data_IF_709539338975
#
_entry.id   IF_709539338975
#
_cell.length_a   1.000
_cell.length_b   1.000
_cell.length_c   1.000
_cell.angle_alpha   90.00
_cell.angle_beta   90.00
_cell.angle_gamma   90.00
#
_symmetry.space_group_name_H-M   'P 1'
#
loop_
_entity.id
_entity.type
_entity.pdbx_description
1 polymer ?
#
# COMPACT_ATOMS: atom_id res chain seq x y z
N UNK A 1 37.75 -25.42 17.64
CA UNK A 1 37.51 -23.71 17.20
C UNK A 1 36.23 -23.54 16.04
N UNK A 2 35.56 -23.65 16.59
CA UNK A 2 33.92 -22.89 16.23
C UNK A 2 34.46 -21.55 15.60
N UNK A 3 34.24 -21.06 14.96
CA UNK A 3 34.14 -19.41 14.52
C UNK A 3 32.90 -19.38 14.22
N UNK A 4 31.83 -18.74 15.36
CA UNK A 4 30.71 -17.95 15.26
C UNK A 4 30.77 -16.65 14.34
N UNK A 5 30.59 -17.16 13.26
CA UNK A 5 30.56 -15.61 12.53
C UNK A 5 28.36 -15.31 13.13
N UNK A 6 29.34 -13.97 13.84
CA UNK A 6 27.80 -13.75 13.73
C UNK A 6 27.47 -12.76 12.79
N UNK A 7 26.58 -13.78 12.02
CA UNK A 7 25.64 -12.68 10.97
C UNK A 7 24.47 -11.75 12.10
N UNK A 8 25.23 -10.24 12.31
CA UNK A 8 24.47 -9.43 12.24
C UNK A 8 23.28 -9.55 11.01
N UNK A 9 22.29 -10.31 11.61
CA UNK A 9 20.98 -9.52 10.94
C UNK A 9 20.71 -8.17 10.41
N UNK A 10 21.20 -7.56 9.71
CA UNK A 10 20.50 -6.12 9.58
C UNK A 10 19.42 -6.01 8.78
N UNK A 11 18.50 -5.45 9.79
CA UNK A 11 17.44 -5.47 9.40
C UNK A 11 17.41 -4.30 8.24
N UNK A 12 16.52 -4.58 7.26
CA UNK A 12 16.20 -3.18 6.16
C UNK A 12 16.13 -2.04 6.56
N UNK A 13 16.57 -1.18 6.49
CA UNK A 13 16.32 0.60 7.03
C UNK A 13 15.10 0.62 6.19
N UNK A 14 14.10 1.05 7.23
CA UNK A 14 12.56 0.79 7.07
C UNK A 14 12.43 2.32 5.26
N UNK A 15 11.37 2.38 5.29
CA UNK A 15 11.21 3.52 3.80
C UNK A 15 10.79 4.49 4.31
N UNK A 16 11.29 5.73 3.61
CA UNK A 16 10.68 7.02 3.49
C UNK A 16 9.88 7.72 2.92
N UNK A 17 9.49 8.53 3.71
CA UNK A 17 8.08 9.54 3.06
C UNK A 17 8.31 10.73 2.78
N UNK A 18 8.64 11.02 2.14
CA UNK A 18 9.32 12.61 1.50
C UNK A 18 8.35 12.98 0.23
N UNK A 19 8.57 14.49 0.35
CA UNK A 19 7.83 15.22 -0.60
C UNK A 19 9.14 15.06 -2.07
N UNK A 20 8.75 15.55 -2.63
CA UNK A 20 9.17 16.20 -4.01
C UNK A 20 8.12 16.84 -4.84
N UNK A 21 8.64 18.39 -5.16
CA UNK A 21 7.80 19.53 -5.59
C UNK A 21 6.26 19.37 -4.06
N UNK A 22 5.68 19.20 -4.76
CA UNK A 22 4.08 18.70 -4.05
C UNK A 22 4.14 17.79 -3.76
N UNK A 23 4.16 16.60 -4.59
CA UNK A 23 3.67 15.39 -4.64
C UNK A 23 4.71 14.66 -3.54
N UNK A 24 3.85 13.78 -2.81
CA UNK A 24 4.03 12.70 -1.91
C UNK A 24 4.92 11.15 -2.71
N UNK A 25 5.96 11.22 -2.17
CA UNK A 25 6.45 9.88 -2.77
C UNK A 25 7.24 8.99 -1.29
N UNK A 26 7.06 7.88 -1.46
CA UNK A 26 7.49 6.76 -0.66
C UNK A 26 9.17 5.69 -1.41
N UNK A 27 9.99 5.93 -0.39
CA UNK A 27 11.39 4.61 -1.32
C UNK A 27 11.92 4.40 0.05
N UNK A 28 12.59 3.54 -0.19
CA UNK A 28 13.31 2.85 0.38
C UNK A 28 13.97 1.08 0.36
N UNK A 29 14.66 1.05 0.69
CA UNK A 29 15.33 -0.80 1.02
C UNK A 29 14.45 -1.57 1.49
N UNK A 30 13.31 -1.47 2.18
CA UNK A 30 12.59 -2.40 3.02
C UNK A 30 11.89 -2.49 1.50
N UNK A 31 11.07 -1.72 1.19
CA UNK A 31 10.33 -2.11 -0.50
C UNK A 31 11.49 -2.75 -1.45
N UNK A 32 12.18 -1.80 -1.55
CA UNK A 32 13.22 -1.91 -3.02
C UNK A 32 12.59 -1.46 -4.24
N UNK A 33 11.46 -0.35 -3.43
CA UNK A 33 10.65 0.73 -4.65
C UNK A 33 10.71 2.06 -4.44
N UNK A 34 10.28 2.77 -5.13
CA UNK A 34 9.83 3.81 -5.09
C UNK A 34 8.32 3.84 -4.85
N UNK A 35 7.43 4.59 -4.78
CA UNK A 35 6.08 4.37 -4.69
C UNK A 35 5.31 5.93 -4.75
N UNK A 36 4.98 6.72 -5.70
CA UNK A 36 4.45 8.00 -5.61
C UNK A 36 2.90 7.43 -5.14
N UNK A 37 2.72 8.34 -3.87
CA UNK A 37 1.65 8.09 -3.27
C UNK A 37 0.44 9.02 -3.41
N UNK A 38 1.33 10.54 -3.91
CA UNK A 38 0.18 11.29 -4.37
C UNK A 38 1.09 11.92 -5.28
N UNK A 39 0.33 12.29 -6.34
CA UNK A 39 0.97 13.13 -7.37
C UNK A 39 0.14 14.77 -7.40
N UNK A 40 0.77 15.30 -7.63
CA UNK A 40 0.50 16.78 -7.82
C UNK A 40 0.82 17.57 -9.27
N UNK A 41 0.11 17.83 -9.97
CA UNK A 41 -0.48 17.97 -11.42
C UNK A 41 1.30 19.22 -11.65
N UNK A 42 1.29 20.04 -10.79
CA UNK A 42 2.29 20.88 -10.97
C UNK A 42 3.83 20.57 -10.50
N UNK A 43 3.76 19.37 -10.59
CA UNK A 43 5.23 18.65 -10.54
C UNK A 43 5.44 17.74 -12.15
N UNK A 44 4.25 17.92 -13.03
CA UNK A 44 4.42 17.19 -14.46
C UNK A 44 4.98 18.16 -15.23
N UNK A 45 5.64 17.56 -16.31
CA UNK A 45 6.27 16.00 -16.20
C UNK A 45 7.15 16.04 -15.74
N UNK A 46 7.82 17.23 -15.15
CA UNK A 46 9.25 17.18 -14.22
C UNK A 46 9.63 15.70 -13.29
N UNK A 47 8.58 15.65 -12.48
CA UNK A 47 8.62 14.21 -11.27
C UNK A 47 9.16 12.89 -11.99
N UNK A 48 8.62 12.64 -13.05
CA UNK A 48 8.59 10.99 -13.78
C UNK A 48 10.32 10.96 -13.72
N UNK A 49 10.55 12.14 -14.57
CA UNK A 49 12.75 11.41 -14.79
C UNK A 49 13.04 11.56 -13.50
N UNK A 50 12.69 12.48 -12.75
CA UNK A 50 13.25 12.51 -11.29
C UNK A 50 13.20 11.05 -10.48
N UNK A 51 11.99 10.65 -10.58
CA UNK A 51 12.10 9.23 -9.68
C UNK A 51 12.80 7.90 -10.49
N UNK A 52 13.10 8.41 -11.73
CA UNK A 52 14.19 7.57 -12.48
C UNK A 52 15.27 7.60 -11.72
N UNK A 53 15.66 8.84 -12.03
CA UNK A 53 17.15 9.08 -11.16
C UNK A 53 17.24 8.90 -9.91
N UNK A 54 16.32 9.13 -8.89
CA UNK A 54 16.52 8.80 -7.65
C UNK A 54 16.52 7.07 -7.34
N UNK A 55 15.64 6.44 -8.15
CA UNK A 55 15.46 5.08 -7.85
C UNK A 55 17.05 3.88 -8.63
N UNK A 56 17.69 5.04 -9.42
CA UNK A 56 18.86 4.55 -9.91
C UNK A 56 19.90 5.01 -8.94
N UNK A 57 20.17 5.67 -8.35
CA UNK A 57 21.01 6.67 -7.41
C UNK A 57 20.76 5.48 -5.84
N UNK A 58 19.66 4.99 -5.48
CA UNK A 58 19.33 3.75 -4.45
C UNK A 58 19.29 3.09 -5.09
N UNK A 59 19.70 2.56 -5.99
CA UNK A 59 19.56 1.20 -6.78
C UNK A 59 18.29 0.41 -6.54
N UNK A 60 17.39 1.19 -6.10
CA UNK A 60 16.23 0.66 -6.54
C UNK A 60 15.67 0.03 -7.59
N UNK A 61 15.02 -1.08 -7.57
CA UNK A 61 14.40 -2.13 -8.80
C UNK A 61 13.09 -1.76 -9.39
N UNK A 62 12.34 -1.25 -8.48
CA UNK A 62 10.88 -0.71 -8.58
C UNK A 62 9.92 1.05 -8.76
N UNK A 63 9.72 1.24 -9.70
CA UNK A 63 8.50 2.66 -9.57
C UNK A 63 7.15 2.11 -9.79
N UNK A 64 6.35 2.37 -8.51
CA UNK A 64 4.93 2.35 -8.44
C UNK A 64 4.29 3.64 -8.47
N UNK A 65 3.83 4.13 -9.67
CA UNK A 65 2.66 5.24 -9.05
C UNK A 65 1.73 5.05 -9.27
N UNK A 66 0.66 5.61 -8.00
CA UNK A 66 -1.08 5.98 -7.88
C UNK A 66 -1.27 7.37 -8.46
N UNK A 67 -2.30 7.62 -9.89
CA UNK A 67 -2.23 8.64 -10.83
C UNK A 67 -3.17 8.55 -11.77
N UNK A 68 -3.96 9.86 -11.35
CA UNK A 68 -4.88 10.21 -12.16
C UNK A 68 -4.73 9.97 -13.84
N UNK A 69 -5.80 9.41 -14.30
CA UNK A 69 -6.16 9.07 -15.61
C UNK A 69 -5.09 9.93 -16.50
N UNK A 70 -5.56 11.23 -16.00
CA UNK A 70 -5.00 12.32 -17.27
C UNK A 70 -3.63 12.53 -17.12
N UNK A 71 -2.98 11.97 -15.93
CA UNK A 71 -1.43 11.91 -15.96
C UNK A 71 -0.79 10.47 -16.85
N UNK A 72 -1.44 9.57 -17.18
CA UNK A 72 -1.06 8.58 -17.80
C UNK A 72 0.14 8.54 -19.19
N UNK A 73 -0.24 9.64 -19.66
CA UNK A 73 1.04 9.68 -20.90
C UNK A 73 1.98 9.89 -20.29
N UNK A 74 2.26 10.71 -19.45
CA UNK A 74 3.61 11.17 -19.06
C UNK A 74 4.30 10.07 -18.10
N UNK A 75 3.65 8.83 -17.83
CA UNK A 75 4.21 7.92 -17.62
C UNK A 75 4.63 6.52 -18.84
N UNK A 76 3.68 6.68 -19.49
CA UNK A 76 3.39 5.32 -20.63
C UNK A 76 4.39 6.16 -21.32
N UNK A 77 4.81 7.29 -21.93
CA UNK A 77 5.80 7.66 -22.71
C UNK A 77 7.34 6.94 -22.18
N UNK A 78 7.33 6.82 -20.74
CA UNK A 78 8.79 6.66 -20.66
C UNK A 78 8.42 4.67 -19.96
N UNK A 79 7.69 4.34 -20.54
CA UNK A 79 8.09 2.88 -20.47
C UNK A 79 7.20 2.33 -18.84
N UNK A 80 6.33 3.11 -18.42
CA UNK A 80 5.76 2.44 -17.39
C UNK A 80 4.28 1.81 -17.63
N UNK A 81 3.95 0.43 -17.09
CA UNK A 81 2.94 -0.43 -17.80
C UNK A 81 1.39 -0.34 -16.43
N UNK A 82 0.92 -0.22 -16.86
CA UNK A 82 -0.49 -0.31 -16.33
C UNK A 82 -0.59 -1.47 -15.59
N UNK A 83 -0.71 -1.62 -14.02
CA UNK A 83 -0.82 -2.87 -13.10
C UNK A 83 -2.51 -2.69 -12.61
N UNK A 84 -3.19 -1.67 -12.85
CA UNK A 84 -4.59 -1.98 -11.90
C UNK A 84 -5.23 -0.16 -12.58
N UNK A 85 -6.45 -0.11 -12.87
CA UNK A 85 -7.38 0.92 -12.65
C UNK A 85 -8.47 0.56 -11.86
N UNK A 86 -8.86 1.69 -11.18
CA UNK A 86 -9.83 1.94 -10.37
C UNK A 86 -11.05 2.80 -10.38
N UNK A 87 -12.27 2.48 -11.23
CA UNK A 87 -12.80 3.61 -11.48
C UNK A 87 -13.54 4.54 -10.74
N UNK A 88 -13.81 6.14 -11.46
CA UNK A 88 -13.69 7.02 -9.95
C UNK A 88 -12.76 7.02 -8.48
N UNK A 89 -11.86 6.52 -8.43
CA UNK A 89 -11.22 6.66 -7.60
C UNK A 89 -10.76 8.04 -7.07
N UNK A 90 -10.25 9.13 -8.19
CA UNK A 90 -10.30 10.29 -7.38
C UNK A 90 -11.65 11.26 -8.01
N UNK A 91 -11.56 11.56 -6.43
CA UNK A 91 -13.49 12.58 -5.86
C UNK A 91 -14.35 11.81 -6.77
N UNK A 92 -14.31 10.51 -7.24
CA UNK A 92 -16.20 10.00 -7.86
C UNK A 92 -15.74 10.67 -9.55
N UNK A 93 -14.87 10.79 -10.10
CA UNK A 93 -15.25 11.46 -11.64
C UNK A 93 -13.67 11.13 -12.44
N UNK A 94 -13.01 10.91 -12.03
CA UNK A 94 -11.64 10.30 -12.48
C UNK A 94 -11.31 9.20 -11.88
N UNK A 95 -11.13 8.16 -12.90
CA UNK A 95 -10.23 6.60 -12.55
C UNK A 95 -8.71 7.16 -12.29
N UNK A 96 -8.76 6.18 -11.12
CA UNK A 96 -7.31 6.32 -10.70
C UNK A 96 -6.06 5.23 -11.13
N UNK A 97 -5.31 5.28 -11.89
CA UNK A 97 -4.21 4.54 -12.27
C UNK A 97 -3.16 3.76 -11.24
N UNK A 98 -3.05 2.90 -11.42
CA UNK A 98 -1.59 1.94 -10.65
C UNK A 98 -0.69 1.84 -11.70
N UNK A 99 0.51 2.60 -12.40
CA UNK A 99 1.15 2.68 -13.12
C UNK A 99 2.54 1.65 -12.40
N UNK A 100 3.27 0.92 -13.21
CA UNK A 100 4.45 0.12 -12.35
C UNK A 100 5.95 0.39 -13.61
N UNK A 101 7.15 0.61 -13.76
CA UNK A 101 8.15 0.47 -14.60
C UNK A 101 9.19 -0.27 -13.19
N UNK A 102 9.66 -1.29 -13.76
CA UNK A 102 10.66 -1.94 -13.30
C UNK A 102 11.86 -1.82 -14.04
N UNK A 103 12.84 -1.68 -13.55
CA UNK A 103 14.32 -0.74 -13.60
C UNK A 103 15.91 -1.72 -13.98
N UNK A 104 15.10 -3.40 -13.37
CA UNK A 104 16.29 -4.44 -13.56
C UNK A 104 15.22 -5.07 -13.76
N UNK A 105 15.96 -5.79 -14.98
CA UNK A 105 14.98 -6.81 -16.10
C UNK A 105 14.87 -8.40 -14.63
N UNK A 106 15.58 -8.69 -14.21
CA UNK A 106 15.76 -9.76 -13.48
C UNK A 106 14.39 -10.14 -12.06
N UNK A 107 13.65 -8.47 -12.02
CA UNK A 107 12.51 -9.10 -11.17
C UNK A 107 10.83 -9.10 -12.34
N UNK A 108 10.95 -9.21 -13.42
CA UNK A 108 9.61 -9.64 -14.03
C UNK A 108 9.71 -10.46 -14.67
N UNK A 109 10.07 -11.90 -13.47
CA UNK A 109 9.58 -13.01 -13.03
C UNK A 109 9.44 -13.33 -11.54
N UNK A 110 8.28 -13.76 -11.01
CA UNK A 110 8.00 -13.70 -10.05
C UNK A 110 9.52 -14.83 -8.97
N UNK A 111 9.84 -14.26 -8.23
CA UNK A 111 11.36 -15.28 -7.51
C UNK A 111 10.62 -16.62 -7.36
N UNK A 112 11.31 -17.74 -7.74
CA UNK A 112 11.03 -19.04 -7.49
C UNK A 112 11.47 -19.91 -6.48
N UNK A 113 12.57 -19.08 -5.57
CA UNK A 113 13.18 -19.28 -4.47
C UNK A 113 12.95 -18.55 -3.09
N UNK A 114 11.49 -18.02 -2.96
CA UNK A 114 10.55 -17.50 -1.75
C UNK A 114 9.70 -19.74 -1.29
N UNK A 115 10.55 -19.89 -0.62
CA UNK A 115 9.70 -21.38 0.00
C UNK A 115 8.59 -20.59 0.74
N UNK A 116 7.30 -20.83 0.28
CA UNK A 116 5.91 -20.01 0.39
C UNK A 116 5.45 -18.96 -0.12
N UNK A 117 4.69 -18.75 -1.65
CA UNK A 117 4.25 -17.80 -1.82
C UNK A 117 2.90 -18.17 -0.42
N UNK A 118 2.37 -16.86 -0.33
CA UNK A 118 1.16 -16.50 0.56
C UNK A 118 0.27 -16.67 -0.68
N UNK A 119 0.02 -17.22 -1.79
CA UNK A 119 -0.41 -17.20 -3.43
C UNK A 119 -0.58 -18.49 -3.52
N UNK A 120 -1.29 -19.50 -2.36
CA UNK A 120 -2.15 -20.83 -2.86
C UNK A 120 -3.10 -20.53 -3.43
N UNK A 121 -3.54 -19.18 -3.92
CA UNK A 121 -4.98 -18.92 -4.31
C UNK A 121 -4.48 -18.36 -6.04
N UNK A 122 -3.54 -18.08 -6.84
CA UNK A 122 -3.14 -17.18 -7.76
C UNK A 122 -3.10 -17.91 -8.43
N UNK A 123 -3.92 -18.88 -8.97
CA UNK A 123 -3.29 -20.00 -10.16
C UNK A 123 -4.72 -20.31 -10.69
N UNK A 124 -5.58 -19.37 -10.54
CA UNK A 124 -6.76 -19.96 -11.25
C UNK A 124 -7.49 -17.89 -11.47
N UNK A 125 -6.50 -17.69 -11.90
CA UNK A 125 -7.15 -16.09 -12.84
C UNK A 125 -7.40 -16.39 -14.31
N UNK A 126 -8.18 -17.47 -14.94
CA UNK A 126 -9.00 -17.17 -15.59
C UNK A 126 -9.63 -15.92 -16.32
N UNK A 127 -10.38 -15.93 -17.14
CA UNK A 127 -11.19 -14.52 -17.34
C UNK A 127 -12.34 -14.67 -16.21
N UNK A 128 -12.20 -14.01 -15.86
CA UNK A 128 -13.18 -13.67 -14.48
C UNK A 128 -14.83 -13.26 -15.20
N UNK A 129 -15.38 -14.59 -15.36
CA UNK A 129 -16.36 -15.09 -16.29
C UNK A 129 -17.31 -14.76 -14.81
N UNK A 130 -18.12 -13.56 -15.14
CA UNK A 130 -19.23 -13.66 -14.19
C UNK A 130 -20.31 -14.65 -13.79
N UNK A 131 -19.01 -15.60 -12.65
CA UNK A 131 -19.93 -16.22 -11.73
C UNK A 131 -20.99 -15.64 -11.48
N UNK A 132 -22.29 -16.48 -11.50
CA UNK A 132 -23.75 -15.78 -10.43
C UNK A 132 -22.72 -15.64 -9.19
N UNK A 133 -23.36 -14.73 -8.37
CA UNK A 133 -22.64 -14.70 -6.90
C UNK A 133 -22.63 -15.89 -6.58
N UNK A 134 -21.47 -16.32 -6.07
CA UNK A 134 -21.61 -17.19 -5.33
C UNK A 134 -22.17 -16.86 -3.92
N UNK A 135 -23.09 -16.82 -3.22
CA UNK A 135 -23.76 -16.45 -2.42
C UNK A 135 -23.40 -17.52 -1.15
N UNK A 136 -21.92 -16.92 -0.83
CA UNK A 136 -21.82 -17.45 0.81
C UNK A 136 -22.67 -16.46 1.51
N UNK A 137 -24.05 -16.54 1.53
CA UNK A 137 -25.06 -15.77 2.53
C UNK A 137 -24.59 -16.99 3.71
N UNK A 138 -23.24 -16.75 4.33
CA UNK A 138 -22.78 -17.00 5.93
C UNK A 138 -23.81 -15.76 6.58
N UNK A 139 -25.17 -15.84 6.28
CA UNK A 139 -25.88 -14.67 7.70
C UNK A 139 -24.84 -14.72 8.48
N UNK A 140 -24.35 -13.53 9.07
CA UNK A 140 -23.80 -13.71 10.44
C UNK A 140 -24.60 -13.68 11.62
N UNK A 141 -24.50 -14.88 12.52
CA UNK A 141 -25.64 -15.69 13.32
C UNK A 141 -26.20 -14.11 14.13
N UNK A 142 -25.98 -13.03 14.13
CA UNK A 142 -26.25 -11.81 14.58
C UNK A 142 -26.52 -10.98 13.74
N UNK A 143 -26.87 -9.50 13.71
CA UNK A 143 -26.93 -8.08 13.49
C UNK A 143 -25.53 -7.72 13.64
N UNK A 144 -24.25 -7.54 13.42
CA UNK A 144 -22.97 -6.84 14.03
C UNK A 144 -22.73 -5.60 12.93
N UNK A 145 -23.37 -4.11 13.56
CA UNK A 145 -23.66 -2.94 13.15
C UNK A 145 -21.81 -2.94 13.13
N UNK A 146 -21.37 -2.49 11.71
CA UNK A 146 -20.24 -2.13 11.50
C UNK A 146 -19.90 -0.29 12.00
N UNK A 147 -19.60 0.27 12.77
CA UNK A 147 -19.23 1.57 13.24
C UNK A 147 -17.94 2.27 12.89
N UNK A 148 -17.99 3.86 12.53
CA UNK A 148 -16.76 3.99 12.65
C UNK A 148 -16.20 4.73 13.85
N UNK A 149 -15.08 4.18 14.25
CA UNK A 149 -14.36 4.46 15.32
C UNK A 149 -13.78 6.11 15.48
N UNK A 150 -13.80 6.48 16.87
CA UNK A 150 -13.54 7.98 17.19
C UNK A 150 -12.42 7.49 18.17
N UNK A 151 -11.42 9.04 18.04
CA UNK A 151 -10.63 8.84 19.03
C UNK A 151 -10.33 8.00 20.39
N UNK A 152 -11.70 8.37 20.45
CA UNK A 152 -11.71 7.24 21.98
C UNK A 152 -11.21 5.96 22.28
N UNK A 153 -11.46 5.49 21.00
CA UNK A 153 -10.94 4.34 20.63
C UNK A 153 -9.51 4.19 19.64
N UNK A 154 -8.61 4.96 19.71
CA UNK A 154 -7.38 5.03 19.41
C UNK A 154 -6.61 4.37 19.92
N UNK A 155 -6.36 4.18 21.62
CA UNK A 155 -5.71 3.23 22.73
C UNK A 155 -5.60 1.40 21.97
N UNK A 156 -7.37 1.48 21.39
CA UNK A 156 -7.33 -0.55 21.24
C UNK A 156 -6.94 -0.65 19.82
N UNK A 157 -7.15 0.42 18.85
CA UNK A 157 -6.67 0.26 17.63
C UNK A 157 -4.73 0.27 17.24
N UNK A 158 -4.32 0.93 18.02
CA UNK A 158 -3.28 1.20 17.99
C UNK A 158 -2.46 -0.61 18.87
N UNK A 159 -3.21 -1.04 20.02
CA UNK A 159 -2.58 -2.33 20.37
C UNK A 159 -3.06 -3.78 19.83
N UNK A 160 -3.60 -3.79 18.19
CA UNK A 160 -4.59 -4.18 17.74
C UNK A 160 -3.23 -4.61 16.32
N UNK A 161 -2.93 -2.90 16.25
CA UNK A 161 -1.87 -3.05 15.16
C UNK A 161 -0.60 -3.11 15.51
N UNK A 162 -0.18 -3.24 16.73
CA UNK A 162 0.89 -3.65 17.65
C UNK A 162 1.15 -5.58 17.23
N UNK A 163 -0.05 -5.83 17.78
CA UNK A 163 -0.26 -7.43 18.31
C UNK A 163 -0.12 -8.11 16.18
N UNK A 164 -1.28 -7.86 15.43
CA UNK A 164 -0.94 -8.24 14.25
C UNK A 164 -0.11 -7.76 12.95
N UNK A 165 0.65 -6.59 13.40
CA UNK A 165 1.37 -5.98 12.07
C UNK A 165 2.45 -5.40 12.82
N UNK A 166 3.74 -6.22 12.95
CA UNK A 166 5.04 -5.66 13.33
C UNK A 166 5.74 -5.76 11.84
N UNK A 167 5.10 -5.60 10.81
CA UNK A 167 6.07 -4.69 9.81
C UNK A 167 5.37 -4.48 8.71
N UNK A 168 4.36 -3.59 9.00
CA UNK A 168 3.41 -2.67 8.87
C UNK A 168 4.51 -1.35 8.51
N UNK A 169 4.24 -0.67 6.98
CA UNK A 169 4.97 0.12 6.65
C UNK A 169 5.11 1.80 7.30
N UNK A 170 4.07 2.16 7.95
CA UNK A 170 3.37 2.86 8.62
C UNK A 170 3.35 2.54 10.11
N UNK A 171 3.99 3.83 11.18
CA UNK A 171 3.45 3.37 12.66
C UNK A 171 2.19 3.25 13.38
N UNK A 172 1.51 2.67 13.26
CA UNK A 172 0.06 2.38 13.49
C UNK A 172 -0.22 2.20 14.98
N UNK A 173 0.95 1.72 15.41
CA UNK A 173 0.88 1.32 16.98
C UNK A 173 1.28 2.57 17.71
N UNK A 174 1.61 3.58 16.98
CA UNK A 174 1.93 4.89 17.42
C UNK A 174 0.84 5.90 17.77
N UNK A 175 1.20 6.15 19.36
CA UNK A 175 -0.70 6.67 19.89
C UNK A 175 -0.94 8.01 18.84
N UNK A 176 0.26 8.69 18.99
CA UNK A 176 0.48 10.10 18.55
C UNK A 176 -0.05 10.11 17.05
N UNK A 177 0.63 9.15 16.19
CA UNK A 177 0.63 8.87 15.01
C UNK A 177 -1.00 8.60 14.35
N UNK A 178 -0.90 7.69 15.41
CA UNK A 178 -2.52 7.23 15.05
C UNK A 178 -3.72 8.52 15.23
N UNK A 179 -3.32 9.07 15.79
CA UNK A 179 -4.50 10.14 16.60
C UNK A 179 -4.45 11.20 15.10
N UNK A 180 -3.31 11.62 14.85
CA UNK A 180 -3.03 12.21 13.68
C UNK A 180 -3.80 12.08 12.34
N UNK A 181 -3.46 10.77 12.01
CA UNK A 181 -4.23 10.27 10.75
C UNK A 181 -5.81 10.00 11.09
N UNK A 182 -6.32 9.43 11.81
CA UNK A 182 -7.73 9.49 12.12
C UNK A 182 -8.19 11.34 12.52
N UNK A 183 -7.51 11.82 12.81
CA UNK A 183 -8.34 13.59 12.69
C UNK A 183 -7.55 14.30 11.15
N UNK A 184 -6.83 13.66 10.26
CA UNK A 184 -6.38 14.47 8.96
C UNK A 184 -7.35 14.13 8.05
N UNK A 185 -7.02 12.73 7.29
CA UNK A 185 -8.02 11.99 6.24
C UNK A 185 -8.04 10.33 6.57
N UNK A 186 -7.82 9.81 7.78
CA UNK A 186 -8.01 8.33 7.92
C UNK A 186 -9.46 8.07 9.21
N UNK A 187 -10.49 7.37 8.19
CA UNK A 187 -11.34 6.87 8.84
C UNK A 187 -10.97 5.28 9.31
N UNK A 188 -11.12 4.70 10.59
CA UNK A 188 -11.21 3.62 10.80
C UNK A 188 -12.95 3.28 11.14
N UNK A 189 -12.91 1.61 10.60
CA UNK A 189 -14.63 1.36 11.29
C UNK A 189 -13.95 -0.03 11.68
N UNK A 190 -14.90 -0.48 12.74
CA UNK A 190 -15.02 -1.35 13.56
C UNK A 190 -16.03 -2.01 13.45
N UNK A 191 -16.21 -3.43 13.91
CA UNK A 191 -16.67 -4.13 14.14
C UNK A 191 -16.73 -4.91 15.61
N UNK A 192 -17.66 -4.76 16.26
CA UNK A 192 -17.32 -4.77 17.93
C UNK A 192 -18.36 -6.06 18.36
N UNK A 193 -17.66 -6.68 19.17
CA UNK A 193 -17.86 -7.91 19.74
C UNK A 193 -17.73 -8.32 21.07
N UNK A 194 -18.51 -8.46 21.99
CA UNK A 194 -18.51 -8.05 23.64
C UNK A 194 -17.97 -7.08 24.28
N UNK A 195 -18.00 -5.74 23.29
CA UNK A 195 -17.57 -4.43 23.71
C UNK A 195 -15.98 -4.60 23.48
N UNK A 196 -15.31 -5.31 22.46
CA UNK A 196 -14.01 -5.08 22.28
C UNK A 196 -14.00 -5.41 20.51
N UNK A 197 -13.26 -4.84 19.81
CA UNK A 197 -12.97 -4.61 18.38
C UNK A 197 -12.64 -6.07 17.90
N UNK A 198 -13.58 -7.01 17.19
CA UNK A 198 -13.09 -7.69 16.68
C UNK A 198 -12.63 -7.76 15.10
N UNK A 199 -13.02 -7.21 14.27
CA UNK A 199 -12.61 -6.49 13.24
C UNK A 199 -12.82 -5.04 12.93
N UNK A 200 -11.28 -4.78 11.86
CA UNK A 200 -11.17 -3.29 12.27
C UNK A 200 -10.66 -3.21 10.32
N UNK A 201 -11.05 -2.24 9.62
CA UNK A 201 -11.02 -1.54 7.99
C UNK A 201 -10.59 -0.27 8.91
N UNK A 202 -9.44 0.43 7.71
CA UNK A 202 -9.38 1.87 7.45
C UNK A 202 -8.97 2.03 6.28
N UNK A 203 -9.66 3.50 6.14
CA UNK A 203 -9.53 3.83 4.77
C UNK A 203 -9.15 5.17 4.67
N UNK A 204 -7.88 5.73 3.84
CA UNK A 204 -7.10 6.73 3.93
C UNK A 204 -7.86 7.32 2.31
N UNK A 205 -8.70 9.01 3.01
CA UNK A 205 -8.94 9.37 2.05
C UNK A 205 -8.37 10.56 1.30
N UNK A 206 -8.45 11.53 0.16
CA UNK A 206 -7.94 12.32 -0.36
C UNK A 206 -8.78 13.30 0.09
N UNK A 207 -8.21 14.71 0.18
CA UNK A 207 -8.75 16.06 0.52
C UNK A 207 -9.96 16.07 -0.27
#
# INVERSE_FOLDING_TARGET
MYHEKDCLRMHPTPDTITSYGRSVIQFGPLNNRIYLMKLDPDDLPDIVPELEKLANANGLSKICAKVPEQAQTHFVNRGFGLEARIPGFFHGREDGLYLAKFLRPARSQPDQTCPEPLCENSSQVGPVVHQPECSLSRKLPFEMPIRKLGLERAKEIARMFARNFSAYPFPLQDLDYLQECMQTNVCFFGLEMKGQIAALASSEMDE
#
